data_IF_810674063665
#
_entry.id   IF_810674063665
#
_cell.length_a   1.000
_cell.length_b   1.000
_cell.length_c   1.000
_cell.angle_alpha   90.00
_cell.angle_beta   90.00
_cell.angle_gamma   90.00
#
_symmetry.space_group_name_H-M   'P 1'
#
loop_
_entity.id
_entity.type
_entity.pdbx_description
1 polymer ?
#
# COMPACT_ATOMS: atom_id res chain seq x y z
N UNK A 1 -24.57 -17.67 -21.64
CA UNK A 1 -25.52 -16.32 -21.00
C UNK A 1 -25.01 -15.54 -20.24
N UNK A 2 -24.84 -14.00 -20.97
CA UNK A 2 -24.26 -13.32 -20.26
C UNK A 2 -24.68 -12.61 -18.93
N UNK A 3 -23.56 -13.04 -17.60
CA UNK A 3 -24.24 -12.69 -16.04
C UNK A 3 -24.28 -11.16 -16.23
N UNK A 4 -25.34 -10.71 -15.68
CA UNK A 4 -25.66 -9.13 -15.55
C UNK A 4 -24.39 -8.85 -14.18
N UNK A 5 -24.50 -7.62 -14.37
CA UNK A 5 -23.50 -6.74 -13.67
C UNK A 5 -24.17 -6.64 -12.22
N UNK A 6 -23.75 -6.44 -10.95
CA UNK A 6 -24.17 -5.71 -10.06
C UNK A 6 -25.17 -4.66 -9.99
N UNK A 7 -24.39 -3.72 -10.66
CA UNK A 7 -25.36 -2.52 -11.12
C UNK A 7 -26.30 -2.75 -11.58
N UNK A 8 -26.44 -3.70 -12.60
CA UNK A 8 -28.06 -4.18 -12.92
C UNK A 8 -28.80 -4.79 -12.55
N UNK A 9 -28.16 -5.86 -11.50
CA UNK A 9 -28.89 -6.84 -10.40
C UNK A 9 -29.01 -5.92 -9.15
N UNK A 10 -28.56 -5.03 -8.66
CA UNK A 10 -29.04 -4.26 -7.64
C UNK A 10 -29.67 -2.84 -8.09
N UNK A 11 -29.83 -2.22 -9.45
CA UNK A 11 -30.67 -1.29 -9.97
C UNK A 11 -32.03 -0.44 -8.96
N UNK A 12 -32.55 -1.76 -9.19
CA UNK A 12 -34.12 -2.06 -8.39
C UNK A 12 -34.39 -1.67 -7.11
N UNK A 13 -33.27 -2.84 -6.59
CA UNK A 13 -33.12 -2.81 -5.14
C UNK A 13 -32.82 -1.42 -4.73
N UNK A 14 -31.42 -0.70 -4.49
CA UNK A 14 -30.89 0.73 -4.75
C UNK A 14 -32.14 1.67 -4.79
N UNK A 15 -32.95 1.79 -5.77
CA UNK A 15 -34.11 2.70 -5.93
C UNK A 15 -35.26 2.62 -4.68
N UNK A 16 -35.37 1.18 -4.60
CA UNK A 16 -36.11 0.78 -3.90
C UNK A 16 -36.08 1.44 -1.91
N UNK A 17 -34.52 1.39 -2.00
CA UNK A 17 -33.55 1.70 -0.91
C UNK A 17 -33.85 3.26 -0.67
N UNK A 18 -33.81 4.28 -1.63
CA UNK A 18 -33.87 5.38 -1.76
C UNK A 18 -34.61 5.79 -1.39
N UNK A 19 -35.79 5.47 -1.86
CA UNK A 19 -37.07 5.85 -1.83
C UNK A 19 -37.47 5.44 -0.51
N UNK A 20 -37.09 4.72 0.42
CA UNK A 20 -37.63 4.41 1.31
C UNK A 20 -36.85 4.83 2.83
N UNK A 21 -35.51 5.64 2.05
CA UNK A 21 -34.49 6.53 3.04
C UNK A 21 -35.76 7.74 3.23
N UNK A 22 -36.11 8.09 2.03
CA UNK A 22 -36.63 9.52 2.30
C UNK A 22 -37.25 9.50 3.00
N UNK A 23 -38.84 8.47 3.13
CA UNK A 23 -39.63 8.11 3.75
C UNK A 23 -39.43 8.40 4.86
N UNK A 24 -37.88 7.57 5.08
CA UNK A 24 -38.07 7.14 6.91
C UNK A 24 -37.19 8.50 7.36
N UNK A 25 -36.54 9.38 6.55
CA UNK A 25 -36.13 11.22 6.73
C UNK A 25 -37.66 12.05 7.09
N UNK A 26 -38.21 11.59 6.33
CA UNK A 26 -39.59 12.49 6.30
C UNK A 26 -40.21 12.37 7.51
N UNK A 27 -40.39 11.06 8.41
CA UNK A 27 -41.03 10.65 9.40
C UNK A 27 -39.96 11.31 10.57
N UNK A 28 -38.36 10.48 10.81
CA UNK A 28 -37.83 11.48 11.59
C UNK A 28 -38.06 12.76 11.78
N UNK A 29 -38.03 13.88 11.02
CA UNK A 29 -38.04 15.07 10.77
C UNK A 29 -39.15 15.43 11.17
N UNK A 30 -40.42 14.93 11.15
CA UNK A 30 -41.77 15.12 11.83
C UNK A 30 -42.06 14.67 13.18
N UNK A 31 -41.13 13.37 13.80
CA UNK A 31 -41.85 13.09 14.78
C UNK A 31 -40.49 13.07 15.92
N UNK A 32 -39.38 13.11 15.33
CA UNK A 32 -37.99 12.84 16.46
C UNK A 32 -37.92 11.57 16.99
N UNK A 33 -38.73 10.65 16.61
CA UNK A 33 -39.03 9.56 17.61
C UNK A 33 -37.20 8.61 17.03
N UNK A 34 -37.04 7.68 17.67
CA UNK A 34 -35.82 6.93 17.68
C UNK A 34 -36.04 5.65 17.01
N UNK A 35 -37.70 5.11 16.85
CA UNK A 35 -37.48 4.17 15.71
C UNK A 35 -37.52 4.96 14.18
N UNK A 36 -37.77 6.01 14.04
CA UNK A 36 -37.77 6.90 12.87
C UNK A 36 -36.05 6.89 12.16
N UNK A 37 -35.84 7.46 13.29
CA UNK A 37 -33.53 7.66 13.69
C UNK A 37 -33.00 6.28 13.03
N UNK A 38 -33.32 4.86 13.71
CA UNK A 38 -32.66 3.88 13.70
C UNK A 38 -33.58 3.17 12.21
N UNK A 39 -34.63 3.71 11.49
CA UNK A 39 -34.63 2.83 10.09
C UNK A 39 -34.29 3.62 9.06
N UNK A 40 -33.43 5.25 9.09
CA UNK A 40 -32.77 6.22 8.34
C UNK A 40 -31.47 5.52 8.23
N UNK A 41 -30.93 5.40 9.59
CA UNK A 41 -29.49 4.37 9.86
C UNK A 41 -29.42 3.10 9.38
N UNK A 42 -30.74 2.32 9.33
CA UNK A 42 -30.65 0.89 8.38
C UNK A 42 -30.30 1.18 7.19
N UNK A 43 -31.30 2.08 6.14
CA UNK A 43 -31.33 2.46 4.56
C UNK A 43 -29.93 2.58 4.79
N UNK A 44 -29.52 3.60 4.99
CA UNK A 44 -28.68 4.63 5.04
C UNK A 44 -27.51 3.54 4.82
N UNK A 45 -27.31 2.97 5.81
CA UNK A 45 -26.23 1.47 5.65
C UNK A 45 -26.23 0.87 4.67
N UNK A 46 -28.10 0.18 4.25
CA UNK A 46 -28.05 -0.71 3.42
C UNK A 46 -27.37 -0.48 1.92
N UNK A 47 -27.77 0.94 1.92
CA UNK A 47 -27.74 1.85 0.84
C UNK A 47 -25.90 2.08 0.71
N UNK A 48 -25.60 2.17 1.43
CA UNK A 48 -23.95 2.24 1.48
C UNK A 48 -23.13 0.73 0.58
N UNK A 49 -23.58 0.35 1.38
CA UNK A 49 -23.00 -1.32 1.18
C UNK A 49 -23.27 -1.54 -0.31
N UNK A 50 -24.70 -1.48 -0.48
CA UNK A 50 -24.91 -1.74 -2.14
C UNK A 50 -24.11 -0.88 -3.24
N UNK A 51 -23.94 0.32 -2.81
CA UNK A 51 -23.29 1.18 -3.91
C UNK A 51 -21.59 0.78 -3.64
N UNK A 52 -21.10 0.46 -1.98
CA UNK A 52 -19.77 -0.14 -2.65
C UNK A 52 -19.69 -1.52 -2.82
N UNK A 53 -20.68 -2.05 -2.72
CA UNK A 53 -20.30 -3.38 -4.02
C UNK A 53 -20.02 -3.24 -5.44
N UNK A 54 -20.94 -2.25 -5.80
CA UNK A 54 -21.35 -2.24 -7.51
C UNK A 54 -19.89 -0.91 -7.83
N UNK A 55 -19.65 -0.85 -6.80
CA UNK A 55 -18.06 -0.22 -7.33
C UNK A 55 -17.12 -0.27 -7.50
N UNK A 56 -17.12 -1.71 -6.68
CA UNK A 56 -15.92 -2.30 -6.25
C UNK A 56 -16.05 -3.41 -7.76
N UNK A 57 -17.03 -3.88 -7.99
CA UNK A 57 -17.24 -4.52 -9.10
C UNK A 57 -16.84 -3.74 -10.64
N UNK A 58 -17.19 -2.58 -10.79
CA UNK A 58 -17.28 -1.35 -11.62
C UNK A 58 -15.73 -1.37 -11.89
N UNK A 59 -14.73 -0.96 -10.19
CA UNK A 59 -13.25 -1.05 -10.21
C UNK A 59 -12.48 -2.15 -10.71
N UNK A 60 -12.86 -3.27 -10.38
CA UNK A 60 -12.93 -4.79 -11.03
C UNK A 60 -12.58 -4.89 -12.54
N UNK A 61 -13.72 -4.33 -12.69
CA UNK A 61 -13.78 -5.14 -14.67
C UNK A 61 -13.05 -3.72 -15.55
N UNK A 62 -12.61 -2.68 -14.34
CA UNK A 62 -11.87 -1.63 -15.49
C UNK A 62 -10.94 -1.60 -15.21
N UNK A 63 -10.09 -2.64 -13.82
CA UNK A 63 -8.73 -2.97 -13.55
C UNK A 63 -8.91 -4.32 -14.76
N UNK A 64 -9.12 -5.07 -14.55
CA UNK A 64 -9.26 -6.26 -15.74
C UNK A 64 -8.91 -5.50 -17.19
N UNK A 65 -9.84 -4.70 -17.74
CA UNK A 65 -9.57 -4.32 -18.84
C UNK A 65 -8.13 -3.29 -19.23
N UNK A 66 -7.84 -2.66 -17.73
CA UNK A 66 -6.20 -1.77 -18.17
C UNK A 66 -5.38 -3.05 -17.87
N UNK A 67 -5.55 -3.97 -17.53
CA UNK A 67 -4.52 -5.23 -17.27
C UNK A 67 -4.05 -5.80 -18.89
N UNK A 68 -5.48 -5.88 -18.83
CA UNK A 68 -5.52 -6.76 -20.28
C UNK A 68 -4.63 -6.45 -21.35
N UNK A 69 -4.21 -5.33 -20.80
CA UNK A 69 -2.85 -4.27 -22.29
C UNK A 69 -2.21 -3.81 -21.42
N UNK A 70 -1.93 -3.81 -20.44
CA UNK A 70 -0.31 -3.25 -19.79
C UNK A 70 0.60 -4.01 -19.53
N UNK A 71 1.47 -2.99 -20.64
CA UNK A 71 3.26 -3.23 -20.93
C UNK A 71 3.94 -2.77 -19.01
N UNK A 72 3.95 -3.53 -18.39
CA UNK A 72 4.43 -3.14 -16.99
C UNK A 72 6.00 -3.28 -16.94
N UNK A 73 6.93 -2.05 -17.04
CA UNK A 73 7.99 -2.11 -16.31
C UNK A 73 8.50 -2.10 -14.85
N UNK A 74 9.48 -3.00 -14.21
CA UNK A 74 9.79 -3.30 -13.28
C UNK A 74 11.28 -2.60 -13.23
N UNK A 75 11.36 -1.41 -12.82
CA UNK A 75 12.67 -0.88 -12.50
C UNK A 75 13.67 -0.82 -11.00
N UNK A 76 14.65 -1.77 -11.13
CA UNK A 76 14.90 -2.45 -9.75
C UNK A 76 14.19 -3.50 -9.26
N UNK A 77 14.93 -4.61 -9.62
CA UNK A 77 13.84 -6.23 -8.93
C UNK A 77 14.76 -6.43 -8.08
N UNK A 78 15.29 -5.99 -7.02
CA UNK A 78 15.70 -5.93 -5.85
C UNK A 78 14.02 -7.19 -4.67
N UNK A 79 13.98 -7.18 -3.73
CA UNK A 79 12.99 -7.95 -2.89
C UNK A 79 12.03 -7.54 -2.78
N UNK A 80 11.95 -5.58 -3.16
CA UNK A 80 10.35 -5.22 -3.01
C UNK A 80 10.09 -5.30 -4.77
N UNK A 81 10.95 -5.16 -5.35
CA UNK A 81 10.33 -4.76 -7.09
C UNK A 81 10.10 -6.32 -7.75
N UNK A 82 10.55 -7.22 -6.91
CA UNK A 82 10.39 -8.95 -7.53
C UNK A 82 8.90 -9.05 -6.55
N UNK A 83 8.95 -8.95 -5.35
CA UNK A 83 7.81 -9.11 -4.54
C UNK A 83 6.27 -8.94 -5.21
N UNK A 84 6.67 -7.57 -5.59
CA UNK A 84 5.97 -6.71 -6.24
C UNK A 84 5.59 -7.15 -7.96
N UNK A 85 6.62 -7.00 -8.60
CA UNK A 85 6.34 -7.88 -10.19
C UNK A 85 5.77 -9.11 -10.28
N UNK A 86 6.51 -10.07 -9.23
CA UNK A 86 6.01 -11.18 -9.36
C UNK A 86 4.69 -11.45 -8.87
N UNK A 87 4.05 -10.88 -8.37
CA UNK A 87 2.57 -10.68 -7.71
C UNK A 87 1.75 -10.20 -8.56
N UNK A 88 1.83 -9.44 -9.46
CA UNK A 88 1.45 -8.55 -10.80
C UNK A 88 1.41 -9.43 -11.87
N UNK A 89 2.35 -10.02 -12.38
CA UNK A 89 2.62 -10.77 -13.93
C UNK A 89 1.93 -11.91 -14.21
N UNK A 90 0.69 -12.76 -13.37
CA UNK A 90 0.06 -13.53 -13.64
C UNK A 90 -1.26 -12.78 -14.52
N UNK A 91 -1.50 -11.45 -14.16
CA UNK A 91 -2.65 -10.62 -14.06
C UNK A 91 -2.46 -9.54 -15.43
N UNK A 92 -1.43 -9.14 -15.76
CA UNK A 92 -1.04 -8.32 -17.08
C UNK A 92 -0.61 -8.91 -18.37
N UNK A 93 -0.29 -8.02 -19.37
CA UNK A 93 -0.12 -8.55 -20.79
C UNK A 93 1.47 -8.89 -20.91
N UNK A 94 1.59 -8.19 -20.13
CA UNK A 94 3.62 -7.92 -20.27
C UNK A 94 4.16 -7.68 -19.35
N UNK A 95 4.95 -8.28 -18.67
CA UNK A 95 6.17 -7.25 -17.79
C UNK A 95 7.89 -7.56 -18.27
N UNK A 96 8.14 -6.52 -17.82
CA UNK A 96 9.62 -6.13 -18.53
C UNK A 96 10.42 -6.04 -17.19
N UNK A 97 11.78 -6.68 -16.97
CA UNK A 97 12.46 -6.42 -15.51
C UNK A 97 13.48 -5.72 -16.32
N UNK A 98 13.90 -4.51 -15.57
CA UNK A 98 14.67 -3.33 -15.58
C UNK A 98 15.66 -3.73 -14.62
N UNK A 99 16.55 -4.45 -14.88
CA UNK A 99 17.94 -4.30 -13.40
C UNK A 99 18.81 -5.14 -14.02
N UNK A 100 20.49 -4.33 -13.96
CA UNK A 100 21.43 -4.85 -14.10
C UNK A 100 22.17 -6.47 -13.27
N UNK A 101 21.17 -6.87 -12.52
CA UNK A 101 21.30 -8.48 -12.00
C UNK A 101 20.80 -9.20 -12.75
N UNK A 102 19.41 -8.84 -13.21
CA UNK A 102 18.35 -9.76 -13.92
C UNK A 102 17.96 -9.66 -15.61
N UNK A 103 18.26 -8.34 -16.28
CA UNK A 103 18.28 -8.43 -17.75
C UNK A 103 19.60 -6.97 -18.20
N UNK A 104 19.59 -7.16 -19.40
CA UNK A 104 20.43 -6.04 -20.14
C UNK A 104 18.83 -5.38 -20.68
N UNK A 105 17.56 -5.32 -20.40
CA UNK A 105 16.97 -4.58 -21.21
C UNK A 105 16.82 -2.73 -20.86
N UNK A 106 16.85 -1.95 -21.44
CA UNK A 106 17.00 -0.38 -20.86
C UNK A 106 15.34 0.29 -20.97
N UNK A 107 15.47 1.48 -20.50
CA UNK A 107 13.92 1.89 -20.40
C UNK A 107 13.44 2.63 -21.65
N UNK A 108 14.82 2.96 -22.51
CA UNK A 108 14.31 3.74 -23.96
C UNK A 108 14.20 2.74 -25.11
N UNK A 109 14.11 1.69 -24.67
CA UNK A 109 14.09 -0.01 -25.48
C UNK A 109 12.43 -0.02 -25.65
N UNK A 110 11.20 0.63 -24.38
CA UNK A 110 10.37 0.24 -24.21
C UNK A 110 8.87 1.66 -24.18
N UNK A 111 9.48 2.15 -25.00
CA UNK A 111 8.20 3.76 -25.04
C UNK A 111 6.80 3.26 -25.43
N UNK A 112 6.53 2.50 -25.46
CA UNK A 112 5.26 1.84 -25.78
C UNK A 112 4.84 1.47 -24.47
N UNK A 113 5.23 1.35 -23.01
CA UNK A 113 5.11 0.59 -21.93
C UNK A 113 4.26 1.93 -21.34
N UNK A 114 2.85 1.61 -20.58
CA UNK A 114 2.07 2.19 -20.28
C UNK A 114 2.42 2.74 -18.41
N UNK A 115 3.32 1.80 -17.97
CA UNK A 115 3.47 2.00 -16.46
C UNK A 115 4.54 1.52 -16.11
N UNK A 116 4.98 1.95 -14.61
CA UNK A 116 6.74 1.70 -14.52
C UNK A 116 6.31 1.24 -13.32
N UNK A 117 6.90 0.24 -12.37
CA UNK A 117 7.18 0.14 -11.22
C UNK A 117 8.66 0.32 -10.66
N UNK A 118 8.76 1.27 -9.74
CA UNK A 118 10.34 1.81 -9.42
C UNK A 118 10.71 1.29 -8.44
N UNK A 119 11.62 0.52 -7.89
CA UNK A 119 11.86 -0.05 -6.66
C UNK A 119 13.85 0.12 -6.48
N UNK A 120 14.48 1.01 -6.96
CA UNK A 120 15.32 1.04 -6.73
C UNK A 120 16.42 1.43 -5.45
N UNK A 121 17.36 1.05 -5.06
CA UNK A 121 17.92 1.76 -4.06
C UNK A 121 17.59 3.44 -3.23
N UNK A 122 18.14 3.53 -2.12
CA UNK A 122 17.42 4.97 -2.15
C UNK A 122 18.98 4.79 -0.69
N UNK A 123 19.93 4.70 -0.47
CA UNK A 123 20.97 4.46 0.67
C UNK A 123 20.97 6.03 1.11
N UNK A 124 21.23 6.21 2.30
CA UNK A 124 21.38 7.65 3.42
C UNK A 124 23.21 7.57 3.38
N UNK A 125 23.60 8.73 3.13
CA UNK A 125 25.22 8.97 2.85
C UNK A 125 24.78 10.50 4.11
N UNK A 126 25.77 10.51 4.78
CA UNK A 126 25.88 11.52 5.87
C UNK A 126 24.45 11.90 6.00
N UNK A 127 23.48 10.98 6.76
CA UNK A 127 22.41 11.44 7.06
C UNK A 127 20.82 11.99 6.16
N UNK A 128 21.72 11.83 4.93
CA UNK A 128 20.46 12.18 3.87
C UNK A 128 20.35 11.33 2.80
N UNK A 129 18.88 11.11 2.58
CA UNK A 129 18.42 9.91 1.70
C UNK A 129 19.18 10.48 0.27
N UNK A 130 19.74 9.60 -0.58
CA UNK A 130 20.37 9.85 -1.71
C UNK A 130 19.49 9.34 -2.93
N UNK A 131 18.75 10.54 -3.41
CA UNK A 131 17.34 10.07 -4.63
C UNK A 131 18.33 9.91 -5.89
N UNK A 132 18.78 10.48 -5.95
CA UNK A 132 19.73 10.20 -7.49
C UNK A 132 19.18 9.29 -8.26
N UNK A 133 19.13 8.08 -8.30
CA UNK A 133 18.81 7.12 -8.95
C UNK A 133 17.23 7.13 -9.27
N UNK A 134 17.02 7.53 -8.39
CA UNK A 134 15.34 7.48 -8.73
C UNK A 134 15.06 8.42 -9.27
N UNK A 135 15.53 10.14 -9.52
CA UNK A 135 15.16 11.41 -10.43
C UNK A 135 16.14 10.65 -11.70
N UNK A 136 16.84 9.84 -11.29
CA UNK A 136 17.61 9.50 -13.20
C UNK A 136 16.55 9.00 -13.89
N UNK A 137 16.50 7.43 -13.49
CA UNK A 137 15.40 6.44 -13.52
C UNK A 137 13.81 7.59 -14.06
N UNK A 138 13.62 8.26 -13.06
CA UNK A 138 12.06 8.83 -13.48
C UNK A 138 12.44 9.74 -14.53
N UNK A 139 13.23 10.31 -15.31
CA UNK A 139 13.71 11.36 -16.24
C UNK A 139 13.72 9.93 -17.35
N UNK A 140 14.46 9.13 -17.27
CA UNK A 140 14.58 8.52 -18.58
C UNK A 140 13.41 7.79 -18.93
N UNK A 141 12.23 7.36 -17.90
CA UNK A 141 10.66 6.71 -18.03
C UNK A 141 9.96 7.80 -18.67
N UNK A 142 9.94 9.39 -18.32
CA UNK A 142 9.40 9.80 -19.04
C UNK A 142 9.96 10.46 -20.28
N UNK A 143 11.43 10.71 -20.35
CA UNK A 143 11.91 11.12 -21.75
C UNK A 143 11.33 9.80 -22.82
N UNK A 144 11.32 8.76 -22.35
CA UNK A 144 10.30 7.27 -23.53
C UNK A 144 9.22 7.31 -23.86
N UNK A 145 8.47 8.09 -22.15
CA UNK A 145 7.17 8.15 -22.34
C UNK A 145 6.56 8.99 -21.85
N UNK A 146 6.31 10.54 -21.89
CA UNK A 146 5.45 11.65 -21.23
C UNK A 146 4.31 11.00 -20.56
N UNK A 147 3.50 10.37 -21.15
CA UNK A 147 2.27 9.40 -20.04
C UNK A 147 2.48 8.75 -19.50
N UNK A 148 3.50 7.82 -19.31
CA UNK A 148 3.90 6.55 -18.22
C UNK A 148 3.42 7.57 -17.26
N UNK A 149 2.42 5.98 -16.25
CA UNK A 149 2.40 5.94 -15.03
C UNK A 149 3.09 5.45 -13.96
N UNK A 150 3.25 5.87 -13.09
CA UNK A 150 5.12 5.35 -12.13
C UNK A 150 4.66 5.15 -10.65
N UNK A 151 4.71 4.27 -10.41
CA UNK A 151 4.57 3.79 -8.97
C UNK A 151 5.61 3.34 -8.54
N UNK A 152 6.23 4.81 -7.50
CA UNK A 152 7.55 4.28 -7.14
C UNK A 152 7.77 3.67 -5.32
N UNK A 153 8.06 3.10 -4.91
CA UNK A 153 8.15 2.13 -4.05
C UNK A 153 9.22 2.14 -2.78
N UNK A 154 10.64 2.78 -3.60
CA UNK A 154 11.52 2.98 -2.62
C UNK A 154 10.90 4.21 -1.61
N UNK A 155 11.99 3.77 -0.89
CA UNK A 155 11.64 5.18 0.54
C UNK A 155 12.00 6.35 0.06
N UNK A 156 11.41 7.13 0.63
CA UNK A 156 11.75 8.69 -0.49
C UNK A 156 11.45 10.17 1.07
N UNK A 157 12.33 10.45 1.54
CA UNK A 157 11.50 11.90 2.01
C UNK A 157 10.49 12.56 1.51
N UNK A 158 9.84 13.37 2.71
CA UNK A 158 8.22 14.10 1.71
C UNK A 158 9.28 15.07 1.20
N UNK A 159 9.86 15.96 1.58
CA UNK A 159 10.62 17.29 0.68
C UNK A 159 11.25 16.50 -0.18
N UNK A 160 12.19 15.65 -0.68
CA UNK A 160 12.28 14.88 -1.97
C UNK A 160 10.84 14.38 -3.30
N UNK A 161 10.13 14.03 -2.44
CA UNK A 161 9.01 13.84 -3.27
C UNK A 161 8.18 14.55 -3.96
N UNK A 162 8.31 15.58 -3.02
CA UNK A 162 7.27 16.48 -3.97
C UNK A 162 8.25 17.17 -5.22
N UNK A 163 9.37 16.93 -5.08
CA UNK A 163 9.98 17.45 -6.44
C UNK A 163 9.59 16.70 -7.68
N UNK A 164 9.09 15.46 -7.18
CA UNK A 164 9.22 14.45 -8.30
C UNK A 164 8.21 14.65 -9.56
N UNK A 165 8.09 14.49 -10.87
CA UNK A 165 6.72 14.89 -11.40
C UNK A 165 5.10 14.74 -11.13
N UNK A 166 4.09 14.73 -11.13
CA UNK A 166 2.76 14.40 -10.99
C UNK A 166 2.53 13.22 -11.49
N UNK A 167 2.78 12.65 -12.55
CA UNK A 167 2.19 10.99 -12.68
C UNK A 167 3.47 10.28 -12.17
N UNK A 168 4.38 10.56 -11.13
CA UNK A 168 5.12 9.65 -10.02
C UNK A 168 3.65 9.92 -8.48
N UNK A 169 2.85 8.40 -8.77
CA UNK A 169 2.50 7.69 -7.48
C UNK A 169 3.20 7.35 -6.32
N UNK A 170 3.36 7.97 -5.12
CA UNK A 170 3.96 6.84 -4.26
C UNK A 170 3.50 5.82 -3.09
N UNK A 171 4.18 4.66 -3.61
CA UNK A 171 3.65 3.14 -2.96
C UNK A 171 4.91 3.23 -1.65
N UNK A 172 4.15 2.96 -0.18
CA UNK A 172 5.72 2.73 0.82
C UNK A 172 5.07 1.36 0.88
N UNK A 173 6.28 0.45 1.10
CA UNK A 173 6.62 -0.73 1.31
C UNK A 173 6.38 -0.88 2.70
N UNK A 174 6.25 -2.06 3.39
CA UNK A 174 6.03 -2.38 4.49
C UNK A 174 6.47 -3.76 4.99
N UNK A 175 7.39 -4.19 3.84
CA UNK A 175 8.03 -5.84 3.83
C UNK A 175 8.84 -6.20 4.26
N UNK A 176 9.24 -7.11 4.95
CA UNK A 176 10.76 -7.81 5.44
C UNK A 176 11.52 -8.35 4.74
N UNK A 177 12.44 -8.34 4.24
CA UNK A 177 13.18 -9.00 3.32
C UNK A 177 13.32 -10.51 2.93
N UNK A 178 13.28 -11.23 4.33
CA UNK A 178 13.07 -12.75 4.18
C UNK A 178 11.93 -13.22 3.64
N UNK A 179 10.45 -12.40 4.23
CA UNK A 179 9.08 -12.98 3.41
C UNK A 179 8.36 -11.82 2.81
N UNK A 180 8.87 -11.11 1.57
CA UNK A 180 8.73 -9.88 0.71
C UNK A 180 7.72 -10.43 0.09
N UNK A 181 7.72 -11.89 -0.78
CA UNK A 181 6.58 -11.94 -1.17
C UNK A 181 5.27 -12.43 -0.40
N UNK A 182 5.27 -13.05 0.64
CA UNK A 182 4.18 -13.38 1.54
C UNK A 182 3.77 -12.23 2.10
N UNK A 183 4.45 -11.15 2.64
CA UNK A 183 4.28 -10.08 2.85
C UNK A 183 3.17 -8.92 2.02
N UNK A 184 3.86 -9.09 1.19
CA UNK A 184 3.19 -8.25 0.00
C UNK A 184 1.71 -9.38 -0.43
N UNK A 185 1.70 -10.16 -0.74
CA UNK A 185 0.64 -11.20 -0.34
C UNK A 185 -0.63 -10.63 0.56
N UNK A 186 0.07 -10.62 1.34
CA UNK A 186 -1.04 -10.81 3.07
C UNK A 186 -1.50 -8.93 3.51
N UNK A 187 -0.95 -8.13 2.70
CA UNK A 187 -1.16 -7.02 2.99
C UNK A 187 -2.36 -6.32 3.46
N UNK A 188 -2.52 -5.96 4.51
CA UNK A 188 -3.94 -5.48 4.36
C UNK A 188 -4.49 -3.89 4.24
N UNK A 189 -3.38 -2.90 3.82
CA UNK A 189 -3.55 -1.57 3.65
C UNK A 189 -2.35 -1.33 2.26
N UNK A 190 -2.92 -0.82 1.23
CA UNK A 190 -2.19 -0.42 -0.16
C UNK A 190 -2.68 1.15 -0.36
N UNK A 191 -1.39 2.19 0.19
CA UNK A 191 -1.50 3.72 0.68
C UNK A 191 -0.34 3.80 -1.58
N UNK A 192 -1.79 4.68 -1.47
CA UNK A 192 -1.42 5.37 -2.89
C UNK A 192 -0.98 6.80 -2.93
N UNK A 193 -0.11 7.41 -2.75
CA UNK A 193 -0.35 9.06 -2.65
C UNK A 193 0.43 9.67 -4.09
N UNK A 194 -0.55 10.43 -4.73
CA UNK A 194 -0.80 11.18 -5.67
C UNK A 194 -1.31 10.96 -6.41
N UNK A 195 -1.57 11.59 -7.66
CA UNK A 195 -2.67 12.31 -8.68
C UNK A 195 -2.89 10.63 -9.47
N UNK A 196 -2.25 9.72 -9.68
CA UNK A 196 -2.25 8.37 -10.24
C UNK A 196 -2.85 7.29 -9.79
N UNK A 197 -3.08 8.05 -8.18
CA UNK A 197 -3.67 6.59 -7.37
C UNK A 197 -4.93 5.88 -7.79
N UNK A 198 -5.77 6.61 -8.18
CA UNK A 198 -6.88 5.83 -8.79
C UNK A 198 -6.86 5.36 -10.04
N UNK A 199 -5.75 5.22 -11.10
CA UNK A 199 -5.39 4.36 -11.59
C UNK A 199 -4.73 3.24 -11.28
N UNK A 200 -3.79 3.31 -9.81
CA UNK A 200 -2.83 2.22 -9.57
C UNK A 200 -4.11 1.49 -8.63
N UNK A 201 -4.91 1.83 -8.03
CA UNK A 201 -6.36 1.50 -7.43
C UNK A 201 -7.00 0.45 -8.51
N UNK A 202 -7.10 1.01 -9.23
CA UNK A 202 -7.66 -0.30 -10.68
C UNK A 202 -6.75 -0.56 -11.11
N UNK A 203 -5.30 -0.92 -11.14
CA UNK A 203 -4.32 -2.08 -11.76
C UNK A 203 -4.25 -3.11 -10.31
N UNK A 204 -4.07 -2.48 -9.32
CA UNK A 204 -4.28 -3.81 -8.02
C UNK A 204 -5.66 -4.18 -8.02
N UNK A 205 -6.53 -3.76 -8.64
CA UNK A 205 -7.98 -4.22 -7.70
C UNK A 205 -8.49 -5.91 -8.18
N UNK A 206 -7.82 -6.62 -7.95
CA UNK A 206 -7.63 -8.17 -8.09
C UNK A 206 -7.35 -8.52 -6.71
N UNK A 207 -6.69 -7.60 -5.72
CA UNK A 207 -6.20 -7.73 -4.43
C UNK A 207 -7.50 -7.82 -3.88
N UNK A 208 -7.77 -9.54 -3.04
CA UNK A 208 -8.75 -9.27 -2.05
C UNK A 208 -8.28 -9.06 -0.90
N UNK A 209 -9.24 -8.46 -0.08
CA UNK A 209 -9.13 -7.84 1.39
C UNK A 209 -8.33 -7.11 2.02
N UNK A 210 -8.06 -6.27 1.13
CA UNK A 210 -6.95 -4.80 0.46
C UNK A 210 -7.78 -3.77 0.91
N UNK A 211 -7.44 -2.47 1.88
CA UNK A 211 -8.25 -1.25 1.98
C UNK A 211 -7.04 -0.55 0.88
N UNK A 212 -7.09 -0.02 -0.01
CA UNK A 212 -6.75 0.95 -0.75
C UNK A 212 -7.01 2.30 0.15
N UNK A 213 -6.28 3.03 0.28
CA UNK A 213 -6.28 4.37 1.03
C UNK A 213 -5.20 5.67 -0.07
N UNK A 214 -6.28 6.26 -0.70
CA UNK A 214 -5.37 7.32 -1.66
C UNK A 214 -5.46 8.48 -0.31
N UNK A 215 -4.29 9.27 -0.71
CA UNK A 215 -4.04 10.56 -0.24
C UNK A 215 -2.84 11.16 -0.95
N UNK A 216 -1.80 12.10 -0.64
CA UNK A 216 -1.00 13.18 -1.07
C UNK A 216 0.09 12.22 -0.52
N UNK A 217 1.25 12.57 -1.22
CA UNK A 217 2.85 11.90 -1.12
C UNK A 217 2.93 12.35 -0.34
N UNK A 218 3.38 13.04 0.21
CA UNK A 218 3.84 13.72 1.46
C UNK A 218 3.32 13.00 2.70
N UNK A 219 1.81 12.99 2.77
CA UNK A 219 1.23 12.05 3.80
C UNK A 219 1.73 10.35 3.66
N UNK A 220 1.84 9.75 2.87
CA UNK A 220 2.28 8.55 2.29
C UNK A 220 3.83 8.13 2.59
N UNK A 221 4.46 9.47 2.68
CA UNK A 221 5.69 9.11 3.11
C UNK A 221 6.09 9.16 4.71
N UNK A 222 5.43 10.55 4.97
CA UNK A 222 5.34 10.71 6.63
C UNK A 222 4.92 8.95 7.26
N UNK A 223 3.67 8.74 7.34
CA UNK A 223 3.04 7.39 7.20
C UNK A 223 4.60 6.28 7.00
N UNK A 224 5.16 5.96 6.00
CA UNK A 224 5.98 5.21 5.66
C UNK A 224 7.36 5.34 7.64
N UNK A 225 7.78 6.48 7.36
CA UNK A 225 8.61 7.32 8.37
C UNK A 225 8.08 6.84 9.72
N UNK A 226 6.93 7.43 10.43
CA UNK A 226 6.09 7.39 11.65
C UNK A 226 6.29 5.80 11.78
N UNK A 227 5.99 4.82 10.79
CA UNK A 227 5.56 3.61 11.22
C UNK A 227 7.02 2.76 11.47
N UNK A 228 8.34 2.99 11.08
CA UNK A 228 9.46 2.52 10.24
C UNK A 228 10.24 3.15 11.99
N UNK A 229 10.23 4.40 11.89
CA UNK A 229 10.72 4.74 13.22
C UNK A 229 9.62 4.37 14.76
N UNK A 230 8.59 4.35 14.85
CA UNK A 230 7.66 3.54 15.68
C UNK A 230 8.17 2.17 16.26
N UNK A 231 8.28 1.30 15.38
CA UNK A 231 9.09 -0.14 14.94
C UNK A 231 10.34 -0.41 15.70
N UNK A 232 11.27 0.32 15.12
CA UNK A 232 12.80 0.74 15.84
C UNK A 232 12.65 1.33 17.11
N UNK A 233 11.96 2.35 17.85
CA UNK A 233 11.36 2.81 19.37
C UNK A 233 10.88 1.17 19.95
N UNK A 234 9.84 0.35 19.46
CA UNK A 234 9.81 -0.82 20.07
C UNK A 234 10.77 -1.79 20.18
N UNK A 235 11.58 -2.24 19.12
CA UNK A 235 12.49 -2.87 19.54
C UNK A 235 13.57 -2.26 20.47
N UNK A 236 14.00 -1.11 20.47
CA UNK A 236 14.49 -0.55 21.61
C UNK A 236 14.13 -0.83 22.91
N UNK A 237 12.97 -0.14 23.14
CA UNK A 237 12.24 -0.62 24.36
C UNK A 237 12.30 -2.34 24.89
N UNK A 238 11.87 -3.23 24.11
CA UNK A 238 12.21 -4.14 24.52
C UNK A 238 13.96 -4.80 24.93
N UNK A 239 14.69 -4.35 24.47
CA UNK A 239 15.95 -4.47 24.35
C UNK A 239 16.36 -4.00 25.52
N UNK A 240 15.80 -2.45 26.41
CA UNK A 240 16.10 -2.42 27.40
C UNK A 240 15.71 -3.16 28.68
N UNK A 241 14.52 -3.29 28.77
CA UNK A 241 13.63 -4.46 29.23
C UNK A 241 14.18 -5.72 29.57
N UNK A 242 15.27 -6.48 28.55
CA UNK A 242 15.83 -7.54 28.23
C UNK A 242 16.97 -7.46 29.01
N UNK A 243 17.65 -5.83 29.08
CA UNK A 243 19.06 -5.70 29.94
C UNK A 243 18.60 -5.67 31.72
N UNK A 244 17.39 -5.13 31.55
CA UNK A 244 16.89 -5.18 32.94
C UNK A 244 16.57 -6.85 33.88
N UNK A 245 16.10 -7.54 33.09
CA UNK A 245 15.07 -8.90 33.35
C UNK A 245 16.54 -10.16 33.42
N UNK A 246 17.34 -9.56 32.30
CA UNK A 246 18.28 -10.55 31.50
C UNK A 246 17.57 -11.62 31.18
N UNK A 247 19.29 -12.77 30.96
CA UNK A 247 18.90 -13.71 30.56
C UNK A 247 17.89 -14.83 30.79
N UNK A 248 17.10 -14.14 31.41
CA UNK A 248 16.25 -15.36 32.79
C UNK A 248 14.83 -16.10 31.43
N UNK A 249 14.31 -17.20 31.83
CA UNK A 249 12.96 -17.14 31.58
C UNK A 249 12.26 -16.27 31.53
N UNK A 250 12.51 -15.61 32.73
CA UNK A 250 11.28 -14.79 32.75
C UNK A 250 10.88 -13.07 31.64
N UNK A 251 12.29 -12.75 30.53
CA UNK A 251 11.71 -12.47 29.90
C UNK A 251 10.94 -13.01 28.50
N UNK A 252 10.95 -14.25 28.25
CA UNK A 252 10.25 -15.03 26.86
C UNK A 252 8.88 -15.18 27.55
N UNK A 253 8.35 -15.26 28.83
CA UNK A 253 7.78 -15.72 29.36
C UNK A 253 6.63 -13.92 29.18
N UNK A 254 7.45 -13.03 29.71
CA UNK A 254 7.01 -11.19 29.61
C UNK A 254 6.86 -11.34 28.01
N UNK A 255 7.33 -11.91 27.25
CA UNK A 255 7.06 -11.40 25.68
C UNK A 255 5.56 -11.89 25.55
N UNK A 256 6.05 -13.27 25.98
CA UNK A 256 4.82 -13.60 25.26
C UNK A 256 3.37 -13.71 25.99
N UNK A 257 3.18 -12.90 26.69
CA UNK A 257 2.28 -12.17 27.84
C UNK A 257 1.49 -11.32 27.01
N UNK A 258 2.91 -10.06 26.81
CA UNK A 258 2.66 -9.27 26.30
C UNK A 258 2.05 -9.02 25.11
N UNK A 259 2.18 -10.02 24.10
CA UNK A 259 2.18 -10.36 22.30
C UNK A 259 0.74 -10.45 22.59
N UNK A 260 0.06 -11.33 23.26
CA UNK A 260 -1.52 -11.20 23.56
C UNK A 260 -2.16 -10.21 23.25
N UNK A 261 -1.64 -8.95 23.86
CA UNK A 261 -2.30 -7.67 23.76
C UNK A 261 -2.41 -7.16 22.90
N UNK A 262 -3.40 -6.63 21.76
CA UNK A 262 -3.76 -6.10 20.91
C UNK A 262 -3.09 -5.01 20.28
N UNK A 263 -3.13 -4.27 21.77
CA UNK A 263 -2.57 -2.82 21.24
C UNK A 263 -1.18 -2.87 21.61
N UNK A 264 -0.52 -3.72 21.58
CA UNK A 264 1.00 -3.97 21.88
C UNK A 264 1.01 -5.19 20.19
N UNK A 265 0.68 -5.94 20.05
CA UNK A 265 1.24 -6.60 18.92
C UNK A 265 2.54 -7.79 19.24
N UNK A 266 2.55 -9.19 18.52
CA UNK A 266 3.47 -9.59 19.16
C UNK A 266 4.77 -9.35 17.98
N UNK A 267 4.97 -8.17 17.25
CA UNK A 267 6.24 -8.04 16.25
C UNK A 267 6.83 -7.76 17.68
N UNK A 268 8.27 -7.32 16.88
CA UNK A 268 9.10 -6.47 17.05
C UNK A 268 9.52 -5.94 18.75
N UNK A 269 9.51 -7.56 19.08
CA UNK A 269 9.96 -7.43 21.01
C UNK A 269 10.85 -8.75 21.28
N UNK A 270 11.47 -9.77 19.83
CA UNK A 270 12.06 -10.80 19.82
C UNK A 270 13.57 -10.15 20.38
N UNK A 271 14.59 -10.76 20.42
CA UNK A 271 15.87 -10.46 20.56
C UNK A 271 16.22 -10.55 18.67
N UNK A 272 16.96 -10.17 18.41
CA UNK A 272 17.81 -11.04 17.08
C UNK A 272 18.13 -12.02 17.11
N UNK A 273 18.21 -12.62 15.97
CA UNK A 273 18.94 -14.10 16.15
C UNK A 273 20.74 -13.93 16.10
N UNK A 274 21.19 -13.31 16.84
CA UNK A 274 22.74 -12.59 16.87
C UNK A 274 22.85 -12.69 18.44
N UNK A 275 21.26 -12.17 18.73
CA UNK A 275 21.51 -11.94 20.11
C UNK A 275 21.72 -10.75 19.99
N UNK A 276 21.78 -9.40 19.28
CA UNK A 276 22.14 -8.36 19.67
C UNK A 276 21.24 -7.21 19.91
N UNK A 277 21.58 -6.34 20.94
CA UNK A 277 21.01 -5.25 21.32
C UNK A 277 20.37 -4.26 20.17
N UNK A 278 19.52 -3.46 19.98
CA UNK A 278 19.46 -2.54 19.15
C UNK A 278 18.26 -3.02 17.60
N UNK A 279 17.85 -2.32 17.26
CA UNK A 279 17.73 -2.43 15.79
C UNK A 279 18.46 -2.44 15.10
N UNK A 280 18.02 -3.08 13.64
CA UNK A 280 19.31 -3.73 12.93
C UNK A 280 18.01 -3.77 11.40
N UNK A 281 19.47 -4.34 10.34
CA UNK A 281 18.44 -4.34 9.34
C UNK A 281 19.39 -3.37 7.98
N UNK A 282 18.50 -3.38 7.12
CA UNK A 282 18.03 -2.15 6.27
C UNK A 282 17.34 -1.05 5.90
N UNK A 283 16.50 -1.01 7.06
CA UNK A 283 15.25 -0.22 6.83
C UNK A 283 15.56 0.66 8.48
N UNK A 284 15.57 0.22 9.28
CA UNK A 284 15.10 0.60 10.60
C UNK A 284 16.32 1.94 10.38
N UNK A 285 18.02 1.71 10.57
CA UNK A 285 18.93 2.44 10.78
C UNK A 285 18.56 3.79 9.65
N UNK A 286 18.81 3.24 8.44
CA UNK A 286 18.56 4.20 7.45
C UNK A 286 17.20 5.05 7.68
N UNK A 287 16.09 4.92 7.73
CA UNK A 287 14.82 5.64 7.76
C UNK A 287 14.82 6.39 9.40
N UNK A 288 15.22 5.95 10.45
CA UNK A 288 15.74 6.87 11.56
C UNK A 288 16.91 7.86 11.54
N UNK A 289 17.30 7.85 10.62
CA UNK A 289 18.47 9.08 10.28
C UNK A 289 18.09 9.78 9.34
N UNK A 290 17.39 9.13 8.67
CA UNK A 290 16.39 10.19 7.61
C UNK A 290 15.44 10.80 8.19
N UNK A 291 14.78 10.47 9.15
CA UNK A 291 13.63 11.25 9.92
C UNK A 291 14.02 12.00 10.72
#
# INVERSE_FOLDING_TARGET
MTTLTKRQQYSSIIRNIENNLDLAMEQYVKSGDSGSKFQVNHYASELKRLRDEVRDEERQQEGAAIRSELKLLSVGYGFVGKATGDYILPHIKQHIIIDPAHSDEQIADHADAQAAIVAVPTPTVNGVCDDSVIVDVVTQLIAANPDIKILLKSTVPPDQLEKLPANVTYNPEFLRAKTAAEDFANQRVFILGGADGAYWQRVFSFMQGVEFIRTDRTTASMVKYMHNTWLAMKVAYFHEIYKLVGDSYQHDELISILAKFPNIGPSHMAMNDEGKLGYGGHCFPKDTEAF
#
